data_IF_947209165495
#
_entry.id   IF_947209165495
#
_cell.length_a   1.000
_cell.length_b   1.000
_cell.length_c   1.000
_cell.angle_alpha   90.00
_cell.angle_beta   90.00
_cell.angle_gamma   90.00
#
_symmetry.space_group_name_H-M   'P 1'
#
loop_
_entity.id
_entity.type
_entity.pdbx_description
1 polymer ?
#
# COMPACT_ATOMS: atom_id res chain seq x y z
N UNK A 1 4.52 15.32 -3.14
CA UNK A 1 5.89 15.94 -1.96
C UNK A 1 6.62 14.63 -2.19
N UNK A 2 7.94 14.70 -2.75
CA UNK A 2 9.40 14.48 -2.66
C UNK A 2 10.03 14.29 -1.22
N UNK A 3 10.05 12.87 -0.50
CA UNK A 3 10.61 13.13 0.88
C UNK A 3 12.26 13.22 0.59
N UNK A 4 13.04 13.56 1.59
CA UNK A 4 14.45 13.57 1.39
C UNK A 4 14.86 12.84 2.61
N UNK A 5 13.99 12.69 3.79
CA UNK A 5 14.74 11.90 5.01
C UNK A 5 13.72 11.04 5.69
N UNK A 6 13.96 9.91 6.24
CA UNK A 6 13.09 9.08 6.66
C UNK A 6 12.28 9.70 7.86
N UNK A 7 12.95 10.46 8.57
CA UNK A 7 11.70 10.72 9.87
C UNK A 7 10.73 12.09 8.96
N UNK A 8 10.53 12.52 7.52
CA UNK A 8 9.93 13.26 7.07
C UNK A 8 9.27 12.10 5.90
N UNK A 9 9.18 11.44 6.02
CA UNK A 9 8.35 9.90 5.36
C UNK A 9 8.26 9.47 6.03
N UNK A 10 8.34 9.28 7.63
CA UNK A 10 7.26 8.58 8.49
C UNK A 10 6.13 9.62 9.48
N UNK A 11 6.63 10.78 9.31
CA UNK A 11 5.77 11.90 9.78
C UNK A 11 4.27 12.04 9.11
N UNK A 12 4.60 12.17 7.44
CA UNK A 12 3.68 11.95 6.58
C UNK A 12 2.88 10.49 6.45
N UNK A 13 3.21 9.22 6.93
CA UNK A 13 2.95 8.46 6.77
C UNK A 13 1.62 8.06 7.97
N UNK A 14 2.07 8.81 9.30
CA UNK A 14 1.29 8.76 10.48
C UNK A 14 0.59 10.00 10.76
N UNK A 15 0.96 10.61 10.09
CA UNK A 15 -0.25 11.82 9.67
C UNK A 15 -1.38 11.21 8.73
N UNK A 16 -1.28 11.14 7.73
CA UNK A 16 -1.93 10.44 6.55
C UNK A 16 -3.15 9.41 7.31
N UNK A 17 -2.32 8.53 8.13
CA UNK A 17 -3.24 6.95 8.36
C UNK A 17 -3.87 7.35 9.85
N UNK A 18 -3.48 8.51 10.67
CA UNK A 18 -4.40 9.31 11.32
C UNK A 18 -5.29 10.04 10.74
N UNK A 19 -5.80 10.63 9.70
CA UNK A 19 -6.38 11.44 8.86
C UNK A 19 -7.49 9.78 8.76
N UNK A 20 -6.81 9.75 8.21
CA UNK A 20 -7.67 7.93 7.32
C UNK A 20 -8.70 7.60 8.95
N UNK A 21 -7.99 7.26 9.51
CA UNK A 21 -8.41 6.34 10.98
C UNK A 21 -9.61 7.24 11.48
N UNK A 22 -9.54 8.61 11.38
CA UNK A 22 -10.42 9.83 12.09
C UNK A 22 -11.86 9.65 11.07
N UNK A 23 -11.45 9.63 9.68
CA UNK A 23 -12.50 9.65 9.03
C UNK A 23 -12.89 8.14 8.75
N UNK A 24 -12.66 7.22 9.09
CA UNK A 24 -13.22 5.79 8.96
C UNK A 24 -14.36 5.65 10.20
N UNK A 25 -13.57 6.26 11.52
CA UNK A 25 -14.52 6.33 12.38
C UNK A 25 -15.81 6.76 12.66
N UNK A 26 -16.54 8.04 11.61
CA UNK A 26 -17.00 8.33 11.03
C UNK A 26 -18.67 7.50 10.14
N UNK A 27 -17.89 6.73 10.14
CA UNK A 27 -18.38 5.62 8.95
C UNK A 27 -19.38 4.50 9.37
N UNK A 28 -20.51 4.47 10.05
CA UNK A 28 -20.59 2.93 10.53
C UNK A 28 -20.59 1.83 10.21
N UNK A 29 -20.01 1.12 11.08
CA UNK A 29 -20.07 -0.54 10.60
C UNK A 29 -20.68 -0.87 9.13
N UNK A 30 -22.27 -0.52 9.27
CA UNK A 30 -23.20 -1.32 8.43
C UNK A 30 -23.27 -0.68 6.90
N UNK A 31 -22.24 0.11 7.02
CA UNK A 31 -22.01 0.99 5.17
C UNK A 31 -20.53 0.93 4.94
N UNK A 32 -19.95 -0.21 5.66
CA UNK A 32 -18.50 0.01 5.42
C UNK A 32 -18.32 -1.03 4.21
N UNK A 33 -19.30 -2.10 3.57
CA UNK A 33 -19.39 -2.89 2.84
C UNK A 33 -20.38 -2.29 1.48
N UNK A 34 -21.09 -1.56 1.20
CA UNK A 34 -22.11 -0.48 0.69
C UNK A 34 -21.24 -0.09 -0.50
N UNK A 35 -21.40 -0.66 -1.62
CA UNK A 35 -20.95 -0.07 -2.94
C UNK A 35 -21.13 1.74 -3.44
N UNK A 36 -19.93 1.11 -4.46
CA UNK A 36 -20.80 3.07 -4.93
C UNK A 36 -19.45 4.16 -4.08
N UNK A 37 -18.81 3.90 -3.25
CA UNK A 37 -17.80 4.92 -2.85
C UNK A 37 -17.09 5.29 -4.24
N UNK A 38 -15.89 4.47 -4.15
CA UNK A 38 -15.82 5.27 -5.63
C UNK A 38 -15.37 3.90 -6.63
N UNK A 39 -16.50 3.95 -7.76
CA UNK A 39 -17.36 3.49 -8.63
C UNK A 39 -18.13 1.93 -8.17
N UNK A 40 -17.83 1.17 -8.21
CA UNK A 40 -18.35 -0.25 -7.05
C UNK A 40 -18.21 -0.23 -6.23
N UNK A 41 -16.69 0.60 -5.85
CA UNK A 41 -16.02 -0.03 -4.60
C UNK A 41 -16.59 0.46 -3.21
N UNK A 42 -16.59 -0.24 -2.30
CA UNK A 42 -17.05 0.02 -0.81
C UNK A 42 -15.78 0.27 -0.25
N UNK A 43 -16.08 1.15 0.87
CA UNK A 43 -14.82 1.16 2.19
C UNK A 43 -14.38 0.68 1.90
N UNK A 44 -14.62 -0.95 2.58
CA UNK A 44 -13.83 -2.11 2.86
C UNK A 44 -13.36 -2.64 1.42
N UNK A 45 -13.50 -2.42 0.41
CA UNK A 45 -13.11 -2.38 -0.87
C UNK A 45 -11.38 -1.70 -1.25
N UNK A 46 -11.69 -0.11 -0.45
CA UNK A 46 -10.67 0.50 -0.63
C UNK A 46 -9.18 0.57 0.38
N UNK A 47 -9.98 0.06 1.55
CA UNK A 47 -8.72 -0.45 2.59
C UNK A 47 -8.23 -1.54 2.07
N UNK A 48 -8.65 -2.91 1.44
CA UNK A 48 -8.16 -4.05 1.19
C UNK A 48 -6.98 -3.90 0.19
N UNK A 49 -7.57 -2.76 -0.96
CA UNK A 49 -6.87 -2.26 -1.83
C UNK A 49 -5.51 -1.76 -1.32
N UNK A 50 -5.58 -0.84 0.02
CA UNK A 50 -4.51 -0.26 0.46
C UNK A 50 -3.63 -1.49 1.01
N UNK A 51 -4.19 -2.17 2.03
CA UNK A 51 -3.28 -2.57 2.63
C UNK A 51 -2.36 -3.75 1.69
N UNK A 52 -3.29 -4.42 0.11
CA UNK A 52 -2.74 -4.90 -0.50
C UNK A 52 -1.23 -4.38 -0.79
N UNK A 53 -1.37 -2.92 -1.19
CA UNK A 53 -0.04 -2.19 -1.86
C UNK A 53 0.83 -1.81 -0.54
N UNK A 54 0.39 -1.60 0.39
CA UNK A 54 1.44 -1.54 1.66
C UNK A 54 2.27 -2.72 1.98
N UNK A 55 1.98 -4.14 1.53
CA UNK A 55 2.06 -5.57 1.80
C UNK A 55 2.92 -5.33 0.44
N UNK A 56 3.51 -4.86 -0.55
CA UNK A 56 3.92 -5.41 -1.70
C UNK A 56 5.27 -4.33 -1.51
N UNK A 57 4.99 -3.01 -0.84
CA UNK A 57 5.93 -1.91 -0.63
C UNK A 57 6.56 -2.59 0.54
N UNK A 58 6.56 -3.54 1.59
CA UNK A 58 7.16 -3.92 2.76
C UNK A 58 8.06 -5.13 1.76
N UNK A 59 7.43 -5.82 0.89
CA UNK A 59 8.01 -7.09 0.30
C UNK A 59 9.42 -6.37 -0.16
N UNK A 60 8.98 -5.33 -1.38
CA UNK A 60 9.84 -4.76 -1.98
C UNK A 60 11.04 -4.22 -0.91
N UNK A 61 10.97 -3.39 -0.02
CA UNK A 61 11.99 -2.90 1.18
C UNK A 61 12.49 -4.27 1.60
N UNK A 62 11.66 -5.30 2.19
CA UNK A 62 12.64 -6.77 2.10
C UNK A 62 13.71 -7.13 1.45
N UNK A 63 13.44 -7.09 0.18
CA UNK A 63 14.33 -7.49 -0.99
C UNK A 63 14.96 -6.71 -1.10
N UNK A 64 14.91 -5.09 -0.86
CA UNK A 64 15.97 -4.50 -1.27
C UNK A 64 17.10 -4.43 0.31
N UNK A 65 16.82 -4.76 1.25
CA UNK A 65 17.44 -5.14 2.33
C UNK A 65 18.62 -6.35 2.13
N UNK A 66 17.79 -7.49 2.00
CA UNK A 66 18.74 -8.29 1.09
C UNK A 66 19.73 -7.97 -0.11
N UNK A 67 19.90 -6.59 -0.46
CA UNK A 67 20.64 -6.65 -1.72
C UNK A 67 19.99 -6.69 -3.25
N UNK A 68 18.73 -7.32 -3.25
CA UNK A 68 17.72 -7.34 -4.51
C UNK A 68 17.34 -6.17 -4.44
N UNK A 69 17.32 -6.04 -5.93
CA UNK A 69 16.55 -4.53 -7.03
C UNK A 69 15.25 -4.44 -6.62
N UNK A 70 14.64 -3.81 -5.71
CA UNK A 70 13.54 -3.82 -5.74
C UNK A 70 12.87 -3.40 -7.31
N UNK A 71 11.96 -4.38 -7.68
CA UNK A 71 11.43 -4.65 -9.22
C UNK A 71 9.49 -5.14 -8.33
N UNK A 72 8.67 -4.44 -9.20
CA UNK A 72 7.24 -4.70 -9.12
C UNK A 72 7.56 -5.93 -9.74
N UNK A 73 6.75 -6.95 -9.12
CA UNK A 73 6.33 -8.07 -9.74
C UNK A 73 4.62 -8.26 -10.63
N UNK A 74 5.08 -8.18 -11.99
CA UNK A 74 3.97 -7.88 -12.83
C UNK A 74 3.46 -9.30 -13.29
N UNK A 75 2.12 -9.47 -12.88
CA UNK A 75 2.00 -11.15 -13.71
C UNK A 75 2.06 -10.78 -15.22
N UNK A 76 2.83 -12.21 -15.38
CA UNK A 76 3.10 -12.61 -16.83
C UNK A 76 1.99 -12.30 -17.74
N UNK A 77 0.73 -12.53 -17.91
CA UNK A 77 -0.39 -12.56 -18.60
C UNK A 77 -0.90 -10.29 -18.65
N UNK A 78 -0.70 -9.96 -18.08
CA UNK A 78 -0.72 -8.50 -17.39
C UNK A 78 0.53 -7.41 -17.97
N UNK A 79 1.67 -8.20 -18.21
CA UNK A 79 2.69 -7.82 -18.62
C UNK A 79 2.88 -6.50 -20.02
N UNK A 80 2.08 -7.23 -21.10
CA UNK A 80 2.20 -6.48 -21.95
C UNK A 80 1.44 -5.59 -22.37
N UNK A 81 0.02 -5.68 -21.18
CA UNK A 81 -0.93 -4.62 -21.29
C UNK A 81 -0.21 -3.02 -21.18
N UNK A 82 -0.83 -2.18 -21.95
CA UNK A 82 -0.59 -1.10 -21.64
C UNK A 82 -1.31 -0.06 -20.75
N UNK A 83 -2.47 -0.50 -20.01
CA UNK A 83 -2.79 -0.67 -18.85
C UNK A 83 -3.29 -1.72 -17.93
N UNK A 84 -1.86 -2.58 -17.61
CA UNK A 84 -1.87 -3.20 -16.99
C UNK A 84 -1.99 -3.16 -15.41
N UNK A 85 -2.17 -2.25 -14.76
CA UNK A 85 -2.42 -1.35 -13.53
C UNK A 85 -3.24 -1.66 -13.31
N UNK A 86 -4.39 -1.23 -14.66
CA UNK A 86 -6.17 -1.03 -14.09
C UNK A 86 -6.17 -2.57 -13.93
N UNK A 87 -6.16 -3.12 -14.81
CA UNK A 87 -6.19 -5.01 -14.79
C UNK A 87 -5.59 -5.37 -13.71
N UNK A 88 -4.72 -4.94 -13.51
CA UNK A 88 -4.02 -5.98 -12.18
C UNK A 88 -5.39 -5.51 -10.87
N UNK A 89 -5.66 -4.50 -10.75
CA UNK A 89 -6.06 -3.74 -9.52
C UNK A 89 -7.98 -4.21 -9.91
N UNK A 90 -8.18 -4.37 -10.97
CA UNK A 90 -9.26 -5.26 -11.07
C UNK A 90 -9.40 -6.69 -11.03
N UNK A 91 -8.16 -7.30 -10.91
CA UNK A 91 -8.09 -8.67 -10.92
C UNK A 91 -7.81 -8.73 -8.76
N UNK A 92 -7.18 -7.90 -8.32
CA UNK A 92 -7.10 -8.01 -6.74
C UNK A 92 -7.95 -7.36 -6.10
N UNK A 93 -8.98 -6.48 -6.73
CA UNK A 93 -10.58 -6.30 -6.30
C UNK A 93 -11.92 -7.60 -6.08
N UNK A 94 -11.44 -8.30 -7.18
CA UNK A 94 -12.09 -9.30 -7.62
C UNK A 94 -11.76 -10.66 -6.49
N UNK A 95 -10.81 -10.98 -6.55
CA UNK A 95 -9.92 -12.15 -5.43
C UNK A 95 -10.20 -11.54 -3.70
N UNK A 96 -10.70 -9.85 -3.33
CA UNK A 96 -10.45 -9.82 -2.30
C UNK A 96 -11.99 -9.10 -1.88
N UNK A 97 -12.87 -8.65 -2.72
CA UNK A 97 -14.63 -8.59 -2.23
C UNK A 97 -15.13 -9.27 -1.68
N UNK A 98 -15.27 -10.09 -1.32
CA UNK A 98 -16.01 -10.93 -0.38
C UNK A 98 -15.25 -11.94 0.57
N UNK A 99 -14.15 -10.54 1.18
CA UNK A 99 -13.65 -11.45 2.08
C UNK A 99 -14.25 -10.49 3.63
N UNK A 100 -14.54 -10.82 4.76
CA UNK A 100 -15.15 -10.51 5.81
C UNK A 100 -14.65 -8.96 6.39
N UNK A 101 -15.13 -7.84 6.74
CA UNK A 101 -14.35 -6.68 7.17
C UNK A 101 -13.94 -6.80 8.20
N UNK A 102 -13.87 -7.69 8.98
CA UNK A 102 -12.72 -7.76 10.14
C UNK A 102 -11.55 -7.97 9.85
N UNK A 103 -11.45 -9.21 8.41
CA UNK A 103 -10.17 -9.34 8.19
C UNK A 103 -9.27 -8.08 7.38
N UNK A 104 -10.52 -7.41 6.67
CA UNK A 104 -9.86 -6.49 6.10
C UNK A 104 -9.28 -5.30 7.12
N UNK A 105 -10.29 -4.97 8.13
CA UNK A 105 -10.14 -4.14 9.10
C UNK A 105 -8.42 -4.58 9.72
N UNK A 106 -8.30 -5.78 9.90
CA UNK A 106 -6.98 -6.28 10.57
C UNK A 106 -5.71 -6.21 9.88
N UNK A 107 -5.63 -6.36 8.25
CA UNK A 107 -5.05 -6.32 7.44
C UNK A 107 -5.14 -5.00 7.60
N UNK A 108 -5.60 -3.79 7.44
CA UNK A 108 -5.36 -2.42 7.29
C UNK A 108 -4.53 -1.95 7.74
N UNK A 109 -4.91 -1.95 9.38
CA UNK A 109 -4.12 -1.97 10.69
C UNK A 109 -2.59 -2.34 10.54
N UNK A 110 -2.81 -3.73 10.35
CA UNK A 110 -1.36 -4.60 10.36
C UNK A 110 -0.12 -3.85 9.40
N UNK A 111 -0.76 -3.82 8.21
CA UNK A 111 0.24 -3.42 7.10
C UNK A 111 0.62 -1.99 7.63
N UNK A 112 -0.05 -1.08 8.15
CA UNK A 112 0.25 0.50 8.34
C UNK A 112 1.44 -0.27 9.54
N UNK A 113 1.50 -0.61 10.42
CA UNK A 113 2.50 -1.23 11.77
C UNK A 113 3.60 -2.00 10.99
N UNK A 114 2.98 -2.59 10.15
CA UNK A 114 4.22 -3.33 9.56
C UNK A 114 5.66 -2.66 8.70
N UNK A 115 4.47 -1.73 8.46
CA UNK A 115 5.39 -0.75 6.98
C UNK A 115 6.29 0.36 7.75
N UNK A 116 5.63 0.80 9.38
CA UNK A 116 5.93 1.67 10.12
C UNK A 116 7.27 1.25 10.34
N UNK A 117 7.00 -0.19 10.82
CA UNK A 117 8.24 -0.88 11.40
C UNK A 117 9.31 -0.87 10.27
N UNK A 118 8.90 -1.48 9.42
CA UNK A 118 10.20 -1.69 8.62
C UNK A 118 11.07 -0.58 7.91
N UNK A 119 10.12 0.83 7.79
CA UNK A 119 10.56 1.66 7.94
C UNK A 119 11.43 2.35 8.53
N UNK A 120 11.24 2.31 10.07
CA UNK A 120 11.93 2.74 11.14
C UNK A 120 12.66 2.03 11.08
N UNK A 121 13.13 0.90 10.82
CA UNK A 121 14.38 -0.23 10.81
C UNK A 121 15.44 0.04 10.08
N UNK A 122 15.18 0.77 8.58
CA UNK A 122 15.68 0.55 8.09
C UNK A 122 17.47 1.41 7.95
N UNK A 123 18.37 1.10 7.86
CA UNK A 123 19.64 1.65 8.27
C UNK A 123 20.00 2.38 6.92
N UNK A 124 19.99 2.64 6.28
CA UNK A 124 20.47 3.09 4.81
C UNK A 124 19.68 4.26 4.50
N UNK A 125 19.77 5.30 4.86
CA UNK A 125 18.59 6.52 4.81
C UNK A 125 19.06 7.30 3.33
N UNK A 126 20.42 6.80 3.27
CA UNK A 126 20.88 7.90 2.06
C UNK A 126 20.32 7.29 0.70
N UNK A 127 20.61 5.78 0.70
CA UNK A 127 20.33 4.99 -0.10
C UNK A 127 18.53 4.53 -0.29
N UNK A 128 18.38 4.68 0.75
CA UNK A 128 16.23 4.57 0.85
C UNK A 128 15.90 5.42 -0.62
N UNK A 129 16.41 6.84 -0.67
CA UNK A 129 15.94 7.78 -1.62
C UNK A 129 16.97 8.32 -2.70
N UNK A 130 17.29 7.39 -2.80
CA UNK A 130 18.70 7.08 -4.45
C UNK A 130 17.41 7.08 -5.22
N UNK A 131 17.23 7.91 -6.13
CA UNK A 131 16.36 6.81 -7.33
C UNK A 131 17.51 6.19 -8.66
N UNK A 132 18.54 6.15 -8.15
CA UNK A 132 19.35 5.24 -8.83
C UNK A 132 19.83 4.17 -8.52
N UNK A 133 19.78 4.08 -7.16
CA UNK A 133 19.93 2.80 -6.70
C UNK A 133 18.18 2.04 -6.52
N UNK A 134 17.47 2.80 -5.89
CA UNK A 134 15.78 1.59 -5.94
C UNK A 134 15.11 2.54 -6.45
N UNK A 135 15.09 2.88 -8.28
CA UNK A 135 14.08 3.65 -8.96
C UNK A 135 12.57 2.98 -8.80
N UNK A 136 12.34 1.46 -8.13
CA UNK A 136 11.02 1.53 -8.23
C UNK A 136 10.36 2.03 -6.86
N UNK A 137 11.57 2.64 -5.89
CA UNK A 137 10.65 2.85 -4.49
C UNK A 137 10.88 4.61 -4.99
N UNK A 138 11.30 4.97 -5.68
CA UNK A 138 11.61 6.93 -5.73
C UNK A 138 11.05 7.28 -7.26
N UNK A 139 10.17 6.33 -7.99
CA UNK A 139 9.57 6.10 -9.28
C UNK A 139 9.26 7.52 -9.39
N UNK A 140 9.15 8.00 -10.08
CA UNK A 140 8.54 8.81 -10.97
C UNK A 140 7.99 9.12 -11.39
#
# INVERSE_FOLDING_TARGET
MKHTTKAALLADIETTHAALEATLARVPSSQMSAPGVTGEWSVKDILAHIAMWRSRAITQMFKAEQGQPPKMEIPATLAKAANWLDLFNAQEYAAQKDRPLDRVMADFGGSHRQLVKRLRAWGDEAALFDPKRYPALNGR
#
